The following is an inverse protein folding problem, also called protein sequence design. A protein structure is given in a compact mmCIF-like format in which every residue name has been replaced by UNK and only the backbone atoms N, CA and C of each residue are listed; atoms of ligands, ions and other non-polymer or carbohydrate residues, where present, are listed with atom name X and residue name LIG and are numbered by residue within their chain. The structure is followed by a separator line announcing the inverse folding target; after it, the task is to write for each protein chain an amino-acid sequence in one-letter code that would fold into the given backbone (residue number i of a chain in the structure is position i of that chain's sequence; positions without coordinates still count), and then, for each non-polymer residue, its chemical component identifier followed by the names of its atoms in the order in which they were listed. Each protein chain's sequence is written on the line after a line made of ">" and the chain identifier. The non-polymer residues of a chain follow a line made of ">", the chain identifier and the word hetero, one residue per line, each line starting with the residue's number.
data_IF_164002389927
#
_entry.id   IF_164002389927
#
_cell.length_a   1.000
_cell.length_b   1.000
_cell.length_c   1.000
_cell.angle_alpha   90.00
_cell.angle_beta   90.00
_cell.angle_gamma   90.00
#
_symmetry.space_group_name_H-M   'P 1'
#
loop_
_entity.id
_entity.type
_entity.pdbx_description
1 polymer ?
#
# COMPACT_ATOMS: atom_id res chain seq x y z
N UNK A 1 -11.62 -20.75 18.01
CA UNK A 1 -11.19 -19.71 17.31
C UNK A 1 -10.48 -19.87 15.90
N UNK A 2 -11.05 -19.61 14.52
CA UNK A 2 -10.01 -19.85 13.75
C UNK A 2 -8.52 -18.90 13.60
N UNK A 3 -7.36 -19.49 13.21
CA UNK A 3 -6.10 -18.56 13.35
C UNK A 3 -6.34 -18.04 11.76
N UNK A 4 -6.40 -17.06 12.34
CA UNK A 4 -6.71 -15.67 10.82
C UNK A 4 -5.25 -16.18 10.13
N UNK A 5 -5.19 -16.86 8.89
CA UNK A 5 -4.48 -17.32 8.36
C UNK A 5 -3.51 -16.11 6.97
N UNK A 6 -3.88 -15.02 7.99
CA UNK A 6 -3.00 -13.82 7.33
C UNK A 6 -2.77 -12.96 8.99
N UNK A 7 -1.60 -12.49 8.88
CA UNK A 7 -1.28 -11.33 9.49
C UNK A 7 -1.49 -9.82 9.37
N UNK A 8 -2.20 -9.18 9.39
CA UNK A 8 -2.39 -7.94 8.80
C UNK A 8 -2.65 -6.89 9.64
N UNK A 9 -2.42 -5.71 9.79
CA UNK A 9 -2.25 -4.88 10.73
C UNK A 9 -3.53 -3.35 9.59
N UNK A 10 -4.18 -2.76 10.25
CA UNK A 10 -4.77 -1.92 9.87
C UNK A 10 -3.86 -0.17 10.23
N UNK A 11 -3.56 0.60 9.43
CA UNK A 11 -3.37 1.98 9.58
C UNK A 11 -4.26 2.68 9.28
N UNK A 12 -4.19 3.93 9.87
CA UNK A 12 -4.87 5.24 9.39
C UNK A 12 -4.12 5.48 8.49
N UNK A 13 -4.90 6.28 7.31
CA UNK A 13 -4.34 7.32 5.84
C UNK A 13 -5.03 8.31 6.40
N UNK A 14 -4.24 9.64 6.05
CA UNK A 14 -5.04 11.05 5.73
C UNK A 14 -5.83 10.31 4.78
N UNK A 15 -7.12 11.02 4.74
CA UNK A 15 -8.30 11.23 3.34
C UNK A 15 -7.26 12.06 1.96
N UNK A 16 -6.77 13.05 2.09
CA UNK A 16 -6.15 13.78 1.04
C UNK A 16 -5.19 12.39 0.48
N UNK A 17 -4.08 11.53 0.82
CA UNK A 17 -3.56 10.82 0.23
C UNK A 17 -4.08 9.79 -0.10
N UNK A 18 -4.99 8.96 0.35
CA UNK A 18 -5.87 8.18 0.15
C UNK A 18 -6.49 8.50 -1.25
N UNK A 19 -7.08 9.47 -1.15
CA UNK A 19 -7.53 10.38 -2.71
C UNK A 19 -6.41 10.74 -4.10
N UNK A 20 -4.95 10.95 -3.40
CA UNK A 20 -4.04 11.16 -4.82
C UNK A 20 -3.68 9.56 -5.17
N UNK A 21 -4.00 8.44 -4.22
CA UNK A 21 -3.59 6.84 -3.96
C UNK A 21 -5.29 6.64 -5.25
N UNK A 22 -5.89 7.13 -5.01
CA UNK A 22 -7.60 6.79 -6.19
C UNK A 22 -7.00 7.54 -7.34
N UNK A 23 -6.69 8.49 -7.47
CA UNK A 23 -6.19 9.28 -8.87
C UNK A 23 -5.17 8.54 -9.55
N UNK A 24 -4.13 8.13 -8.64
CA UNK A 24 -3.17 6.73 -9.59
C UNK A 24 -3.62 5.85 -9.71
N UNK A 25 -4.70 5.15 -9.37
CA UNK A 25 -5.23 4.14 -9.65
C UNK A 25 -6.18 4.06 -11.32
N UNK A 26 -7.16 5.53 -11.12
CA UNK A 26 -8.14 5.32 -11.68
C UNK A 26 -7.51 5.61 -12.72
N UNK A 27 -5.52 6.76 -13.22
CA UNK A 27 -5.45 6.97 -14.18
C UNK A 27 -4.56 5.37 -15.34
N UNK A 28 -4.93 4.54 -14.54
CA UNK A 28 -4.60 3.00 -15.12
C UNK A 28 -2.73 3.34 -15.37
N UNK A 29 -2.13 4.48 -15.20
CA UNK A 29 -1.07 4.54 -16.42
C UNK A 29 0.23 3.47 -15.13
N UNK A 30 -0.04 3.06 -14.10
CA UNK A 30 1.34 2.53 -12.95
C UNK A 30 0.79 0.71 -12.69
N UNK A 31 -0.04 0.38 -13.23
CA UNK A 31 -0.18 -1.01 -13.38
C UNK A 31 -1.15 -1.46 -11.66
N UNK A 32 -1.27 -0.18 -10.84
CA UNK A 32 -1.55 -0.49 -9.61
C UNK A 32 -3.71 -0.51 -9.81
N UNK A 33 -4.43 -1.66 -8.73
CA UNK A 33 -5.43 -1.78 -9.14
C UNK A 33 -6.49 -2.00 -8.06
N UNK A 34 -5.29 -1.81 -6.45
CA UNK A 34 -6.37 -0.93 -5.23
C UNK A 34 -5.12 0.00 -4.42
N UNK A 35 -5.95 0.26 -3.55
CA UNK A 35 -5.06 1.47 -2.56
C UNK A 35 -4.05 0.43 -1.72
N UNK A 36 -4.73 -1.10 -1.29
CA UNK A 36 -3.44 -1.63 -0.43
C UNK A 36 -2.47 -2.20 -1.73
N UNK A 37 -2.59 -2.22 -2.58
CA UNK A 37 -1.67 -2.63 -3.59
C UNK A 37 -0.35 -1.88 -4.04
N UNK A 38 -0.76 -0.03 -4.46
CA UNK A 38 -0.11 0.89 -4.24
C UNK A 38 0.69 1.05 -2.90
N UNK A 39 0.42 0.85 -1.57
CA UNK A 39 0.71 1.02 -0.40
C UNK A 39 1.63 -0.08 -0.02
N UNK A 40 1.37 -1.33 -0.45
CA UNK A 40 2.67 -2.56 -0.05
C UNK A 40 3.31 -2.05 -0.91
N UNK A 41 3.92 -1.56 -2.37
CA UNK A 41 4.86 -1.32 -3.31
C UNK A 41 5.59 0.04 -2.66
N UNK A 42 4.78 1.29 -2.34
CA UNK A 42 5.58 2.17 -1.89
C UNK A 42 6.08 2.04 -0.52
N UNK A 43 5.27 1.25 0.62
CA UNK A 43 6.20 0.77 1.79
C UNK A 43 7.17 0.08 1.91
N UNK A 44 7.39 -0.74 0.56
CA UNK A 44 8.42 -2.07 0.17
C UNK A 44 9.74 -1.14 -0.46
N UNK A 45 9.30 -0.03 -1.07
CA UNK A 45 9.96 1.07 -1.63
C UNK A 45 10.86 1.31 -0.99
N UNK A 46 10.18 2.12 -0.08
CA UNK A 46 11.09 3.09 1.07
C UNK A 46 11.78 2.17 2.12
N UNK A 47 11.17 0.94 2.39
CA UNK A 47 11.96 0.03 3.27
C UNK A 47 13.35 0.22 2.63
N UNK A 48 13.35 -0.93 1.30
CA UNK A 48 14.32 -1.07 0.69
C UNK A 48 15.61 0.28 0.46
N UNK A 49 14.62 1.42 0.48
CA UNK A 49 15.43 2.66 0.20
C UNK A 49 16.65 2.91 1.69
N UNK A 50 15.64 2.43 2.55
CA UNK A 50 16.40 2.48 4.15
C UNK A 50 17.09 1.66 4.41
N UNK A 51 17.20 0.29 3.77
CA UNK A 51 18.27 -0.62 4.46
C UNK A 51 17.11 -1.75 5.06
N UNK A 52 15.93 -1.38 5.56
CA UNK A 52 15.57 -2.34 6.26
C UNK A 52 14.43 -3.72 5.45
N UNK A 53 14.73 -3.71 4.30
CA UNK A 53 14.05 -4.62 3.37
C UNK A 53 15.62 -5.01 2.57
N UNK A 54 15.79 -6.16 2.21
CA UNK A 54 16.24 -6.75 0.73
C UNK A 54 15.95 -6.75 -0.39
#
# INVERSE_FOLDING_TARGET
>A
MSERKYKYHTVNLPESLAKKIEEVIGSGNHGYTSIPDFVKTAVRRYLRELGYLT
#
